data_IF_634178571906
#
_entry.id   IF_634178571906
#
_cell.length_a   1.000
_cell.length_b   1.000
_cell.length_c   1.000
_cell.angle_alpha   90.00
_cell.angle_beta   90.00
_cell.angle_gamma   90.00
#
_symmetry.space_group_name_H-M   'P 1'
#
loop_
_entity.id
_entity.type
_entity.pdbx_description
1 polymer ?
#
# COMPACT_ATOMS: atom_id res chain seq x y z
N UNK A 1 14.81 15.35 31.46
CA UNK A 1 14.76 16.03 30.10
C UNK A 1 14.63 14.80 29.08
N UNK A 2 13.81 14.61 28.31
CA UNK A 2 13.28 13.71 27.37
C UNK A 2 13.72 14.30 25.81
N UNK A 3 14.98 13.42 25.58
CA UNK A 3 15.52 13.80 24.13
C UNK A 3 13.94 13.01 22.89
N UNK A 4 13.66 13.64 22.29
CA UNK A 4 12.61 13.16 21.40
C UNK A 4 13.54 13.20 20.05
N UNK A 5 13.54 12.08 19.85
CA UNK A 5 14.25 11.80 18.58
C UNK A 5 13.30 11.66 17.52
N UNK A 6 13.65 12.74 16.74
CA UNK A 6 12.68 13.22 15.01
C UNK A 6 12.97 11.82 14.22
N UNK A 7 11.82 10.94 14.44
CA UNK A 7 11.79 9.98 13.21
C UNK A 7 11.47 10.86 11.66
N UNK A 8 12.60 10.46 10.64
CA UNK A 8 12.15 10.92 9.64
C UNK A 8 10.85 9.94 8.76
N UNK A 9 9.99 10.19 8.37
CA UNK A 9 8.72 10.29 7.69
C UNK A 9 9.26 8.96 6.31
N UNK A 10 8.79 8.08 6.05
CA UNK A 10 9.14 7.07 5.05
C UNK A 10 8.26 6.27 4.10
N UNK A 11 9.04 6.64 2.99
CA UNK A 11 7.33 5.52 2.35
C UNK A 11 6.85 4.45 2.68
N UNK A 12 5.57 4.46 3.01
CA UNK A 12 5.16 3.21 3.27
C UNK A 12 5.79 1.55 2.59
N UNK A 13 5.97 1.88 1.71
CA UNK A 13 6.13 1.10 0.21
C UNK A 13 7.61 0.44 -0.14
N UNK A 14 8.34 2.09 -0.05
CA UNK A 14 9.82 1.71 -0.50
C UNK A 14 10.68 2.07 0.45
N UNK A 15 10.44 2.68 1.73
CA UNK A 15 10.87 3.08 2.71
C UNK A 15 11.80 4.42 2.54
N UNK A 16 12.02 4.80 1.34
CA UNK A 16 12.30 6.13 0.89
C UNK A 16 11.68 7.34 2.09
N UNK A 17 13.22 8.41 2.63
CA UNK A 17 12.81 9.19 2.93
C UNK A 17 11.35 10.34 2.46
N UNK A 18 10.60 10.77 3.49
CA UNK A 18 10.02 11.37 2.93
C UNK A 18 10.23 13.00 2.92
N UNK A 19 10.29 13.71 2.39
CA UNK A 19 10.50 14.94 2.55
C UNK A 19 9.27 16.09 2.33
N UNK A 20 8.40 16.26 1.70
CA UNK A 20 7.49 17.06 1.39
C UNK A 20 6.55 16.80 2.24
N UNK A 21 5.61 18.02 2.64
CA UNK A 21 4.55 18.04 3.67
C UNK A 21 3.39 17.10 3.10
N UNK A 22 3.47 16.64 1.84
CA UNK A 22 2.05 16.26 0.58
C UNK A 22 2.56 14.73 1.03
N UNK A 23 3.79 14.11 0.39
CA UNK A 23 4.12 12.74 0.20
C UNK A 23 4.22 12.55 1.81
N UNK A 24 4.14 13.48 2.87
CA UNK A 24 4.10 12.77 4.64
C UNK A 24 3.25 12.65 4.89
N UNK A 25 2.06 13.46 4.83
CA UNK A 25 0.54 13.32 5.22
C UNK A 25 0.25 11.88 4.35
N UNK A 26 0.50 11.65 3.33
CA UNK A 26 0.10 10.57 2.24
C UNK A 26 0.81 9.18 2.35
N UNK A 27 1.60 9.29 3.28
CA UNK A 27 2.85 7.82 3.72
C UNK A 27 3.26 7.53 2.45
N UNK A 28 2.86 8.09 1.05
CA UNK A 28 4.06 7.74 0.19
C UNK A 28 4.87 8.33 -0.63
N UNK A 29 6.02 8.21 -1.41
CA UNK A 29 6.41 9.00 -2.40
C UNK A 29 5.75 9.14 -3.60
N UNK A 30 6.00 9.99 -4.17
CA UNK A 30 5.35 10.71 -5.77
C UNK A 30 5.15 9.37 -6.62
N UNK A 31 6.18 8.58 -6.51
CA UNK A 31 6.35 7.65 -7.42
C UNK A 31 5.62 6.34 -7.26
N UNK A 32 5.68 6.63 -5.99
CA UNK A 32 5.11 5.12 -5.35
C UNK A 32 4.20 5.16 -5.48
N UNK A 33 3.03 6.51 -5.19
CA UNK A 33 1.76 7.15 -5.22
C UNK A 33 1.30 6.84 -6.57
N UNK A 34 1.54 7.12 -7.55
CA UNK A 34 1.19 7.06 -9.07
C UNK A 34 1.25 5.84 -9.45
N UNK A 35 2.33 5.19 -8.87
CA UNK A 35 1.89 3.79 -9.60
C UNK A 35 0.58 2.92 -8.76
N UNK A 36 0.72 3.08 -7.75
CA UNK A 36 -0.40 2.56 -6.60
C UNK A 36 -1.64 2.92 -7.38
N UNK A 37 -1.97 4.26 -7.65
CA UNK A 37 -3.32 4.93 -8.61
C UNK A 37 -3.23 4.11 -10.15
N UNK A 38 -2.66 3.92 -10.69
CA UNK A 38 -2.27 3.16 -12.07
C UNK A 38 -2.51 2.07 -11.62
N UNK A 39 -2.20 1.12 -10.89
CA UNK A 39 -2.57 -0.24 -10.51
C UNK A 39 -4.31 -0.28 -9.54
N UNK A 40 -4.83 0.88 -9.62
CA UNK A 40 -6.40 0.81 -9.01
C UNK A 40 -7.03 0.66 -10.92
N UNK A 41 -6.77 0.81 -11.82
CA UNK A 41 -7.62 0.91 -13.03
C UNK A 41 -8.09 -1.05 -13.45
N UNK A 42 -6.67 -2.08 -12.87
CA UNK A 42 -6.33 -3.42 -13.30
C UNK A 42 -7.67 -4.71 -12.63
N UNK A 43 -8.10 -4.12 -11.37
CA UNK A 43 -8.90 -4.93 -10.64
C UNK A 43 -9.86 -5.59 -11.28
N UNK A 44 -9.92 -7.00 -12.28
CA UNK A 44 -10.83 -7.60 -12.80
C UNK A 44 -11.53 -8.01 -12.14
N UNK A 45 -13.14 -8.23 -11.60
CA UNK A 45 -13.75 -8.87 -11.28
C UNK A 45 -14.07 -8.60 -9.55
N UNK A 46 -13.69 -7.19 -9.23
CA UNK A 46 -14.12 -6.72 -7.88
C UNK A 46 -15.18 -5.78 -8.09
N UNK A 47 -16.12 -5.83 -7.27
CA UNK A 47 -17.17 -5.18 -7.46
C UNK A 47 -16.51 -3.28 -6.79
N UNK A 48 -17.74 -2.19 -7.32
CA UNK A 48 -16.71 -1.06 -7.43
C UNK A 48 -16.47 -0.80 -5.93
N UNK A 49 -17.11 -0.84 -5.09
CA UNK A 49 -17.62 -0.66 -3.61
C UNK A 49 -16.07 -1.42 -2.93
N UNK A 50 -15.69 -2.50 -3.76
CA UNK A 50 -14.53 -3.02 -3.04
C UNK A 50 -13.21 -2.38 -3.32
N UNK A 51 -13.33 -2.45 -4.61
CA UNK A 51 -12.24 -1.18 -5.34
C UNK A 51 -12.30 0.26 -3.94
N UNK A 52 -13.49 0.79 -4.04
CA UNK A 52 -13.28 2.02 -3.11
C UNK A 52 -12.64 1.63 -1.79
N UNK A 53 -13.11 0.69 -0.89
CA UNK A 53 -12.68 0.45 0.12
C UNK A 53 -11.35 0.23 0.17
N UNK A 54 -11.04 -0.42 -0.92
CA UNK A 54 -9.61 -0.91 -1.11
C UNK A 54 -8.42 0.36 -0.95
N UNK A 55 -8.81 1.45 -1.77
CA UNK A 55 -8.19 2.77 -2.08
C UNK A 55 -8.05 3.36 -1.20
N UNK A 56 -9.26 3.75 -0.08
CA UNK A 56 -9.70 4.51 1.44
C UNK A 56 -8.77 3.58 2.58
N UNK A 57 -8.61 1.97 2.35
CA UNK A 57 -7.65 1.48 3.25
C UNK A 57 -5.71 2.01 2.98
N UNK A 58 -6.21 2.34 1.62
CA UNK A 58 -4.53 2.27 1.34
C UNK A 58 -4.10 3.98 1.52
N UNK A 59 -5.05 4.88 1.20
CA UNK A 59 -4.60 5.93 2.17
C UNK A 59 -4.76 6.29 3.24
N UNK A 60 -5.45 5.73 4.19
CA UNK A 60 -5.27 5.72 5.41
C UNK A 60 -4.66 4.72 5.97
N UNK A 61 -3.38 3.90 5.39
CA UNK A 61 -2.34 3.30 5.80
C UNK A 61 -2.86 1.84 6.52
N UNK A 62 -3.59 1.29 6.31
CA UNK A 62 -4.59 0.05 7.05
C UNK A 62 -4.01 -0.96 6.52
N UNK A 63 -2.92 -0.81 6.00
CA UNK A 63 -2.16 -2.27 5.32
C UNK A 63 -0.75 -2.49 5.83
N UNK A 64 -0.20 -2.83 6.53
CA UNK A 64 1.04 -3.21 7.62
C UNK A 64 1.68 -4.52 7.18
N UNK A 65 3.24 -3.88 6.59
CA UNK A 65 3.78 -5.39 6.07
C UNK A 65 4.32 -6.38 7.13
N UNK A 66 3.50 -7.63 7.00
CA UNK A 66 3.48 -8.79 8.05
C UNK A 66 5.34 -9.82 8.04
N UNK A 67 5.07 -10.32 6.56
CA UNK A 67 6.02 -11.09 6.24
C UNK A 67 5.90 -11.30 4.68
N UNK A 68 6.72 -11.92 3.85
CA UNK A 68 6.88 -11.90 2.71
C UNK A 68 5.34 -12.48 2.00
N UNK A 69 5.09 -11.65 0.78
CA UNK A 69 4.21 -11.72 0.44
C UNK A 69 2.43 -11.28 1.14
N UNK A 70 2.69 -11.01 2.42
CA UNK A 70 1.94 -11.06 3.40
C UNK A 70 1.51 -10.21 3.99
N UNK A 71 0.21 -9.04 4.25
CA UNK A 71 -0.03 -7.81 4.76
C UNK A 71 -0.91 -7.91 5.56
N UNK A 72 -0.67 -7.61 6.90
CA UNK A 72 -2.07 -7.34 8.29
C UNK A 72 -2.85 -5.84 7.26
N UNK A 73 -4.14 -6.20 7.52
CA UNK A 73 -5.09 -5.17 6.97
C UNK A 73 -6.18 -5.00 8.04
N UNK A 74 -5.99 -3.64 8.68
CA UNK A 74 -6.74 -3.36 9.45
C UNK A 74 -8.49 -3.17 9.10
N UNK A 75 -9.08 -3.87 9.70
CA UNK A 75 -10.76 -3.72 9.32
C UNK A 75 -11.20 -2.31 9.40
N UNK A 76 -12.05 -2.16 8.83
CA UNK A 76 -12.86 -0.54 8.41
C UNK A 76 -13.31 0.04 9.82
N UNK A 77 -13.65 -1.05 10.72
CA UNK A 77 -14.21 -0.69 12.10
C UNK A 77 -12.51 0.10 13.44
N UNK A 78 -11.61 -0.33 12.60
CA UNK A 78 -10.07 -0.34 13.39
C UNK A 78 -10.28 -1.50 14.43
N UNK A 79 -11.24 -2.95 14.66
CA UNK A 79 -11.26 -3.72 15.59
C UNK A 79 -10.56 -5.05 15.44
N UNK A 80 -10.19 -4.97 14.08
CA UNK A 80 -9.38 -6.44 14.04
C UNK A 80 -8.35 -6.53 12.95
N UNK A 81 -7.57 -7.18 12.43
CA UNK A 81 -6.68 -7.11 11.90
C UNK A 81 -6.61 -8.50 10.60
N UNK A 82 -6.74 -8.66 10.00
CA UNK A 82 -6.61 -9.41 8.98
C UNK A 82 -5.88 -9.58 8.03
N UNK A 83 -4.99 -10.84 7.84
CA UNK A 83 -3.87 -11.85 7.08
C UNK A 83 -4.42 -11.48 5.78
N UNK A 84 -3.79 -10.89 4.82
CA UNK A 84 -4.25 -11.12 3.67
C UNK A 84 -3.08 -11.25 2.60
N UNK A 85 -3.10 -11.93 1.46
CA UNK A 85 -2.25 -11.73 0.49
C UNK A 85 -2.83 -11.37 -0.44
N UNK A 86 -2.29 -11.16 -1.63
CA UNK A 86 -2.90 -10.73 -3.33
C UNK A 86 -4.31 -11.81 -3.52
N UNK A 87 -4.37 -13.21 -3.49
CA UNK A 87 -5.04 -14.17 -3.76
C UNK A 87 -6.19 -14.50 -2.22
N UNK A 88 -5.60 -14.26 -1.00
CA UNK A 88 -6.59 -15.17 0.18
C UNK A 88 -6.33 -13.88 1.15
N UNK A 89 -7.74 -13.87 1.81
CA UNK A 89 -7.84 -13.29 3.31
C UNK A 89 -8.26 -13.82 4.37
N UNK A 90 -7.98 -13.79 5.61
CA UNK A 90 -8.29 -14.48 7.10
C UNK A 90 -9.69 -13.44 7.16
N UNK A 91 -10.34 -12.48 6.34
CA UNK A 91 -11.50 -12.15 6.61
C UNK A 91 -12.49 -13.38 6.51
N UNK A 92 -13.87 -13.24 7.16
CA UNK A 92 -15.33 -14.18 6.52
C UNK A 92 -15.34 -14.04 5.21
N UNK A 93 -15.30 -13.54 4.36
CA UNK A 93 -15.38 -13.28 2.89
C UNK A 93 -14.40 -14.08 2.48
N UNK A 94 -12.93 -13.85 2.56
CA UNK A 94 -11.76 -14.53 2.20
C UNK A 94 -12.20 -16.53 2.71
N UNK A 95 -11.92 -16.37 3.95
CA UNK A 95 -12.05 -17.58 4.28
C UNK A 95 -13.65 -18.73 4.09
N UNK A 96 -14.29 -17.75 3.42
CA UNK A 96 -15.41 -18.25 2.31
C UNK A 96 -15.10 -18.28 0.56
N UNK A 97 -13.97 -18.09 0.60
CA UNK A 97 -13.28 -18.04 -0.84
C UNK A 97 -14.05 -17.04 -1.75
N UNK A 98 -14.36 -15.97 -0.96
CA UNK A 98 -15.38 -14.96 -2.00
C UNK A 98 -13.92 -13.68 -2.03
N UNK A 99 -13.84 -13.53 -3.20
CA UNK A 99 -13.16 -12.18 -3.48
C UNK A 99 -13.92 -10.72 -2.12
N UNK A 100 -12.92 -10.19 -1.65
CA UNK A 100 -12.68 -9.06 -1.01
C UNK A 100 -11.80 -7.86 -1.19
N UNK A 101 -12.33 -7.15 -0.21
CA UNK A 101 -11.58 -5.52 -0.07
C UNK A 101 -10.62 -5.45 -0.04
N UNK A 102 -10.06 -6.52 1.15
CA UNK A 102 -8.81 -6.57 1.91
C UNK A 102 -7.80 -7.30 0.94
N UNK A 103 -7.95 -8.13 -0.16
CA UNK A 103 -7.52 -9.05 -1.52
C UNK A 103 -7.15 -7.67 -2.15
N UNK A 104 -7.89 -7.10 -3.15
CA UNK A 104 -8.20 -5.92 -3.71
C UNK A 104 -7.22 -4.93 -3.11
N UNK A 105 -7.10 -4.60 -1.66
CA UNK A 105 -5.77 -3.33 -1.45
C UNK A 105 -4.74 -4.12 -1.81
N UNK A 106 -4.26 -5.26 -1.10
CA UNK A 106 -3.10 -6.19 -1.40
C UNK A 106 -2.70 -6.15 -2.55
N UNK A 107 -3.67 -6.70 -3.87
CA UNK A 107 -2.87 -6.78 -4.99
C UNK A 107 -2.66 -5.55 -5.62
N UNK A 108 -3.48 -4.22 -5.46
CA UNK A 108 -2.41 -2.71 -5.95
C UNK A 108 -1.41 -2.68 -5.06
N UNK A 109 -1.34 -2.89 -4.26
CA UNK A 109 0.35 -2.55 -3.33
C UNK A 109 1.23 -3.70 -4.08
N UNK A 110 0.96 -4.83 -4.45
CA UNK A 110 2.15 -5.63 -4.43
C UNK A 110 2.19 -5.59 -5.99
N UNK A 111 1.37 -5.65 -6.89
CA UNK A 111 1.07 -4.50 -8.09
C UNK A 111 2.45 -3.77 -8.31
N UNK A 112 2.22 -3.05 -7.87
CA UNK A 112 2.96 -1.55 -7.70
C UNK A 112 3.91 -2.01 -7.01
N UNK A 113 4.35 -2.77 -6.49
CA UNK A 113 6.31 -3.13 -5.63
C UNK A 113 6.50 -4.00 -6.76
N UNK A 114 6.20 -4.59 -8.28
CA UNK A 114 6.43 -5.35 -8.94
C UNK A 114 6.71 -4.47 -10.22
N UNK A 115 5.92 -3.20 -10.38
CA UNK A 115 6.34 -1.86 -11.26
C UNK A 115 7.60 -1.89 -10.80
N UNK A 116 8.37 -1.35 -12.22
CA UNK A 116 9.97 -1.11 -12.15
C UNK A 116 9.90 0.31 -11.55
N UNK A 117 10.48 0.55 -10.60
CA UNK A 117 10.69 1.84 -9.70
C UNK A 117 11.49 2.68 -10.98
N UNK A 118 10.69 3.91 -11.03
CA UNK A 118 10.50 4.62 -12.54
C UNK A 118 12.75 4.75 -12.32
N UNK A 119 13.14 4.95 -13.32
CA UNK A 119 14.45 4.18 -13.94
C UNK A 119 15.43 5.31 -13.32
N UNK A 120 16.64 4.84 -12.65
CA UNK A 120 17.28 5.66 -11.57
C UNK A 120 17.86 6.62 -12.31
N UNK A 121 17.75 7.95 -11.50
CA UNK A 121 18.08 9.28 -12.50
C UNK A 121 19.55 9.26 -13.68
N UNK A 122 19.71 8.86 -14.07
CA UNK A 122 20.84 8.97 -15.30
C UNK A 122 21.55 9.97 -14.99
N UNK A 123 22.51 10.03 -13.97
CA UNK A 123 23.67 11.50 -13.77
C UNK A 123 24.13 10.99 -15.06
N UNK A 124 23.96 12.15 -16.17
CA UNK A 124 25.75 12.11 -16.91
C UNK A 124 26.66 12.69 -16.15
N UNK A 125 28.06 11.94 -16.06
CA UNK A 125 28.88 12.72 -15.67
C UNK A 125 29.45 13.56 -16.78
N UNK A 126 29.69 14.57 -16.85
CA UNK A 126 30.61 15.49 -17.90
C UNK A 126 31.75 15.12 -17.27
N UNK A 127 32.34 14.88 -18.92
CA UNK A 127 33.69 14.78 -18.94
C UNK A 127 34.72 16.01 -18.87
#
# INVERSE_FOLDING_TARGET
MATSTAHTATCRRCHRPLTSARSIRLGYGKGCWAEIRAEKATLEGYKDHQIASATEAIEDGALVHYRDGIHLVVSADGTRTHRATAHHCTCQAGVRGTRCWHTAAVQILTAARLAPTAPARTFTLAA
#
